data_IF_138899950137
#
_entry.id   IF_138899950137
#
_cell.length_a   1.000
_cell.length_b   1.000
_cell.length_c   1.000
_cell.angle_alpha   90.00
_cell.angle_beta   90.00
_cell.angle_gamma   90.00
#
_symmetry.space_group_name_H-M   'P 1'
#
loop_
_entity.id
_entity.type
_entity.pdbx_description
1 polymer ?
#
# COMPACT_ATOMS: atom_id res chain seq x y z
N UNK A 1 30.08 10.13 4.05
CA UNK A 1 28.81 9.16 3.92
C UNK A 1 27.77 9.74 4.20
N UNK A 2 26.76 9.04 2.93
CA UNK A 2 25.62 9.48 2.62
C UNK A 2 24.67 9.36 3.66
N UNK A 3 24.51 8.33 4.56
CA UNK A 3 23.66 8.41 5.66
C UNK A 3 23.39 9.40 6.77
N UNK A 4 25.04 9.88 6.62
CA UNK A 4 25.32 11.16 7.90
C UNK A 4 24.86 12.47 7.57
N UNK A 5 25.46 12.23 6.11
CA UNK A 5 25.68 13.85 5.40
C UNK A 5 24.81 13.94 4.05
N UNK A 6 24.30 13.17 3.75
CA UNK A 6 22.66 13.06 2.64
C UNK A 6 21.74 13.95 3.34
N UNK A 7 21.25 14.13 2.15
CA UNK A 7 19.69 14.88 2.23
C UNK A 7 18.34 13.52 2.71
N UNK A 8 17.55 13.31 3.92
CA UNK A 8 16.33 12.74 3.77
C UNK A 8 16.14 12.06 2.86
N UNK A 9 15.81 10.93 2.81
CA UNK A 9 15.11 10.35 1.54
C UNK A 9 13.74 10.31 1.47
N UNK A 10 12.62 10.93 0.99
CA UNK A 10 11.61 10.61 0.71
C UNK A 10 11.09 9.09 0.71
N UNK A 11 10.23 8.68 0.84
CA UNK A 11 9.42 7.07 1.48
C UNK A 11 9.69 6.56 -0.43
N UNK A 12 8.65 6.91 -1.32
CA UNK A 12 9.17 6.51 -2.18
C UNK A 12 9.78 7.76 -3.79
N UNK A 13 11.09 7.79 -3.69
CA UNK A 13 11.92 9.15 -4.54
C UNK A 13 11.86 8.46 -6.14
N UNK A 14 11.79 7.22 -5.89
CA UNK A 14 11.36 6.58 -7.75
C UNK A 14 9.66 6.34 -8.04
N UNK A 15 8.94 7.29 -7.07
CA UNK A 15 7.62 6.47 -7.62
C UNK A 15 7.18 5.48 -7.90
N UNK A 16 7.69 4.55 -7.51
CA UNK A 16 7.65 3.36 -7.08
C UNK A 16 6.03 2.59 -6.97
N UNK A 17 5.65 1.41 -8.02
CA UNK A 17 4.08 0.89 -7.47
C UNK A 17 3.64 -0.43 -6.45
N UNK A 18 5.24 -0.92 -5.90
CA UNK A 18 4.46 -1.80 -5.53
C UNK A 18 4.82 -1.65 -3.82
N UNK A 19 4.09 -2.62 -2.79
CA UNK A 19 3.77 -1.96 -1.46
C UNK A 19 4.95 -1.70 -0.94
N UNK A 20 5.89 -1.96 -1.00
CA UNK A 20 7.30 -1.45 0.01
C UNK A 20 7.40 -0.35 -0.14
N UNK A 21 6.57 0.54 -1.52
CA UNK A 21 6.78 1.42 -1.75
C UNK A 21 6.01 2.61 -1.50
N UNK A 22 4.89 2.09 -0.61
CA UNK A 22 3.83 2.96 0.12
C UNK A 22 3.82 2.87 1.42
N UNK A 23 5.15 2.09 2.34
CA UNK A 23 5.26 2.45 3.92
C UNK A 23 6.38 3.15 3.97
N UNK A 24 6.20 4.41 4.84
CA UNK A 24 7.61 5.36 5.56
C UNK A 24 8.83 4.70 5.60
N UNK A 25 9.44 5.76 5.20
CA UNK A 25 11.34 5.35 5.54
C UNK A 25 11.75 6.51 6.63
N UNK A 26 12.18 5.08 7.62
CA UNK A 26 12.14 4.06 7.92
C UNK A 26 11.12 3.22 8.07
N UNK A 27 10.45 2.02 7.85
CA UNK A 27 9.28 1.48 7.75
C UNK A 27 8.78 1.54 9.37
N UNK A 28 7.32 1.45 9.84
CA UNK A 28 6.91 0.99 11.43
C UNK A 28 7.11 -0.60 11.14
N UNK A 29 7.69 -0.99 12.73
CA UNK A 29 7.66 -2.72 12.96
C UNK A 29 6.64 -3.43 12.14
N UNK A 30 5.36 -2.84 12.05
CA UNK A 30 4.62 -3.63 11.21
C UNK A 30 4.25 -3.67 9.78
N UNK A 31 5.19 -2.53 9.16
CA UNK A 31 4.65 -2.07 8.16
C UNK A 31 3.73 -1.32 7.76
N UNK A 32 2.23 -2.06 7.72
CA UNK A 32 1.56 -1.72 7.92
C UNK A 32 0.54 -1.51 9.03
N UNK A 33 -0.64 -0.11 8.69
CA UNK A 33 -1.55 -0.49 9.98
C UNK A 33 -2.44 -1.22 9.69
N UNK A 34 -3.18 -1.71 8.91
CA UNK A 34 -4.03 -2.45 8.66
C UNK A 34 -2.98 -3.01 6.91
N UNK A 35 -3.80 -4.56 6.34
CA UNK A 35 -3.83 -5.39 5.67
C UNK A 35 -4.18 -4.65 4.26
N UNK A 36 -3.36 -3.93 3.41
CA UNK A 36 -3.59 -3.45 2.33
C UNK A 36 -4.06 -4.45 1.33
N UNK A 37 -4.91 -4.07 0.27
CA UNK A 37 -6.07 -4.87 -0.69
C UNK A 37 -5.26 -4.38 -2.54
N UNK A 38 -4.47 -5.57 -2.61
CA UNK A 38 -4.13 -5.35 -3.85
C UNK A 38 -4.97 -5.57 -5.53
N UNK A 39 -5.66 -4.22 -6.21
CA UNK A 39 -6.21 -4.11 -6.54
C UNK A 39 -5.69 -3.65 -8.08
N UNK A 40 -4.64 -4.37 -8.58
CA UNK A 40 -4.28 -4.17 -9.86
C UNK A 40 -2.37 -4.72 -10.29
N UNK A 41 -2.39 -4.80 -11.58
CA UNK A 41 -1.30 -5.54 -11.87
C UNK A 41 0.47 -4.66 -11.71
N UNK A 42 1.53 -5.44 -11.23
CA UNK A 42 3.20 -4.47 -10.81
C UNK A 42 3.20 -3.82 -12.19
N UNK A 43 3.06 -3.68 -13.34
CA UNK A 43 3.24 -2.93 -14.30
C UNK A 43 2.31 -1.74 -14.93
N UNK A 44 1.08 -1.31 -14.44
CA UNK A 44 0.51 0.24 -14.42
C UNK A 44 1.18 1.25 -14.93
N UNK A 45 2.59 0.96 -14.77
CA UNK A 45 3.23 2.85 -15.09
C UNK A 45 2.80 3.73 -16.05
N UNK A 46 2.67 4.61 -16.32
CA UNK A 46 2.19 5.64 -16.78
C UNK A 46 0.34 5.64 -17.07
N UNK A 47 -0.30 4.73 -16.39
CA UNK A 47 -2.14 4.60 -16.74
C UNK A 47 -2.09 5.86 -15.79
N UNK A 48 -2.65 7.29 -15.81
CA UNK A 48 -3.46 7.79 -15.52
C UNK A 48 -4.55 7.15 -14.19
N UNK A 49 -3.94 7.51 -12.87
CA UNK A 49 -5.03 7.34 -11.81
C UNK A 49 -5.05 5.44 -11.76
N UNK A 50 -4.07 4.87 -12.19
CA UNK A 50 -3.58 3.61 -11.61
C UNK A 50 -3.19 3.56 -10.10
N UNK A 51 -3.88 2.31 -9.52
CA UNK A 51 -3.33 2.32 -8.22
C UNK A 51 -3.10 0.74 -7.61
N UNK A 52 -1.64 0.54 -7.46
CA UNK A 52 -1.25 -0.90 -6.95
C UNK A 52 -2.32 -1.67 -6.11
N UNK A 53 -2.46 -0.94 -5.03
CA UNK A 53 -3.00 -1.11 -3.64
C UNK A 53 -4.22 -0.19 -2.70
N UNK A 54 -4.80 -0.40 -2.53
CA UNK A 54 -5.39 0.31 -1.14
C UNK A 54 -5.25 0.03 0.57
N UNK A 55 -4.68 1.09 0.98
CA UNK A 55 -4.42 0.54 1.98
C UNK A 55 -4.88 1.05 3.61
N UNK A 56 -5.97 1.61 3.23
CA UNK A 56 -7.37 1.21 4.18
C UNK A 56 -8.43 0.85 3.54
N UNK A 57 -8.51 -0.45 3.56
CA UNK A 57 -9.70 -0.83 2.85
C UNK A 57 -10.92 -0.23 3.87
N UNK A 58 -11.55 0.97 3.19
CA UNK A 58 -13.55 1.79 3.88
C UNK A 58 -14.06 0.35 4.47
N UNK A 59 -13.58 -0.10 5.81
CA UNK A 59 -14.96 -0.86 6.45
C UNK A 59 -16.16 -0.55 5.35
N UNK A 60 -16.41 -1.69 4.39
CA UNK A 60 -17.31 -2.19 3.42
C UNK A 60 -18.12 -3.32 4.25
N UNK A 61 -19.12 -2.75 5.52
CA UNK A 61 -19.49 -3.58 6.24
C UNK A 61 -20.19 -4.81 4.96
N UNK A 62 -19.45 -5.78 5.01
CA UNK A 62 -20.13 -7.73 5.02
C UNK A 62 -20.89 -7.64 5.97
N UNK A 63 -22.20 -6.88 5.71
CA UNK A 63 -23.23 -7.97 5.89
C UNK A 63 -23.71 -9.05 5.10
N UNK A 64 -23.18 -10.24 5.39
CA UNK A 64 -23.49 -11.53 4.38
C UNK A 64 -24.26 -11.95 5.17
N UNK A 65 -25.05 -11.37 5.00
CA UNK A 65 -26.79 -12.25 4.71
C UNK A 65 -26.99 -13.39 3.66
N UNK A 66 -27.28 -14.51 4.66
CA UNK A 66 -27.36 -15.86 4.00
C UNK A 66 -27.14 -16.92 5.01
N UNK A 67 -27.90 -17.55 5.74
CA UNK A 67 -29.04 -18.31 5.54
C UNK A 67 -28.26 -19.71 5.84
N UNK A 68 -29.76 -19.98 7.35
CA UNK A 68 -29.68 -21.59 7.90
C UNK A 68 -29.56 -22.53 6.66
N UNK A 69 -28.53 -23.22 7.33
CA UNK A 69 -28.61 -24.74 6.68
C UNK A 69 -28.54 -25.68 7.83
N UNK A 70 -28.91 -25.77 8.65
CA UNK A 70 -29.49 -27.43 9.22
C UNK A 70 -29.73 -27.73 11.10
#
# INVERSE_FOLDING_TARGET
>A
MSWVRGPVADANPWRALTLEWQVSSPPPIFNFDEIPQVVAGPYEYGVPGARHAVMSPAKESQEVAEEVHA
#
